data_IF_128944798842
#
_entry.id   IF_128944798842
#
_cell.length_a   1.000
_cell.length_b   1.000
_cell.length_c   1.000
_cell.angle_alpha   90.00
_cell.angle_beta   90.00
_cell.angle_gamma   90.00
#
_symmetry.space_group_name_H-M   'P 1'
#
loop_
_entity.id
_entity.type
_entity.pdbx_description
1 polymer ?
#
# COMPACT_ATOMS: atom_id res chain seq x y z
N UNK A 1 1.50 7.04 4.93
CA UNK A 1 2.97 6.96 5.37
C UNK A 1 3.10 6.77 6.88
N UNK A 2 2.97 5.43 7.70
CA UNK A 2 2.80 5.30 8.87
C UNK A 2 4.57 4.69 9.32
N UNK A 3 5.06 5.49 10.26
CA UNK A 3 6.03 5.47 10.27
C UNK A 3 6.49 4.44 11.95
N UNK A 4 5.82 3.08 11.96
CA UNK A 4 6.16 2.48 13.53
C UNK A 4 7.25 2.34 13.12
N UNK A 5 8.09 3.12 14.18
CA UNK A 5 9.15 3.27 14.93
C UNK A 5 9.67 1.74 15.56
N UNK A 6 9.94 1.04 15.22
CA UNK A 6 10.83 -0.26 16.00
C UNK A 6 11.55 0.30 16.78
N UNK A 7 11.48 0.83 18.00
CA UNK A 7 12.67 1.22 19.16
C UNK A 7 13.11 -0.44 19.41
N UNK A 8 14.37 -0.62 18.59
CA UNK A 8 15.31 -1.59 19.14
C UNK A 8 16.57 -0.94 19.66
N UNK A 9 16.31 -1.15 21.13
CA UNK A 9 17.51 -0.73 22.09
C UNK A 9 17.20 0.42 23.57
N UNK A 10 16.93 -0.80 24.15
CA UNK A 10 17.25 -0.09 25.92
C UNK A 10 17.62 0.99 26.43
N UNK A 11 17.10 1.81 26.96
CA UNK A 11 17.99 3.32 27.42
C UNK A 11 17.05 3.98 28.61
N UNK A 12 17.06 4.55 29.26
CA UNK A 12 16.28 5.25 30.13
C UNK A 12 16.82 7.20 29.38
N UNK A 13 15.73 6.97 28.69
CA UNK A 13 15.56 9.02 29.15
C UNK A 13 14.28 9.69 28.12
N UNK A 14 13.37 9.90 29.17
CA UNK A 14 12.75 11.23 29.17
C UNK A 14 12.00 11.66 27.83
N UNK A 15 10.95 12.29 27.47
CA UNK A 15 10.06 13.40 27.16
C UNK A 15 10.64 13.58 25.61
N UNK A 16 9.86 12.40 25.09
CA UNK A 16 10.43 12.38 23.18
C UNK A 16 9.00 13.50 22.28
N UNK A 17 10.33 14.63 22.91
CA UNK A 17 9.92 15.66 21.45
C UNK A 17 10.42 15.19 20.21
N UNK A 18 9.72 14.66 19.13
CA UNK A 18 9.83 14.61 18.30
C UNK A 18 10.46 15.59 17.22
N UNK A 19 11.71 16.30 17.22
CA UNK A 19 12.71 17.03 16.37
C UNK A 19 12.25 17.36 14.99
N UNK A 20 11.32 18.47 14.75
CA UNK A 20 10.64 18.15 13.06
C UNK A 20 12.09 17.45 12.05
N UNK A 21 13.68 18.15 12.09
CA UNK A 21 14.58 17.30 11.45
C UNK A 21 14.79 15.84 11.31
N UNK A 22 14.41 15.37 12.00
CA UNK A 22 14.52 14.00 12.53
C UNK A 22 13.45 12.94 11.93
N UNK A 23 12.69 13.21 11.32
CA UNK A 23 11.87 12.88 10.33
C UNK A 23 12.49 12.06 9.72
N UNK A 24 13.39 12.40 8.83
CA UNK A 24 13.82 11.80 7.36
C UNK A 24 14.69 10.60 7.81
N UNK A 25 14.93 10.33 9.14
CA UNK A 25 15.75 9.27 9.85
C UNK A 25 14.84 8.00 9.73
N UNK A 26 13.43 8.23 9.75
CA UNK A 26 13.03 7.01 10.28
C UNK A 26 12.06 6.17 9.06
N UNK A 27 12.64 5.34 8.61
CA UNK A 27 12.43 4.09 8.20
C UNK A 27 11.07 3.86 8.22
N UNK A 28 10.20 3.69 6.75
CA UNK A 28 8.40 3.42 7.41
C UNK A 28 8.12 2.09 7.21
N UNK A 29 7.44 1.59 8.48
CA UNK A 29 7.65 0.07 8.15
C UNK A 29 6.29 -0.12 7.43
N UNK A 30 6.25 -1.05 6.24
CA UNK A 30 4.87 -1.10 5.46
C UNK A 30 4.22 -2.93 5.67
N UNK A 31 3.45 -2.48 6.25
CA UNK A 31 2.00 -4.06 6.52
C UNK A 31 1.68 -4.64 5.16
N UNK A 32 2.63 -5.62 4.66
CA UNK A 32 2.19 -5.76 3.38
C UNK A 32 2.92 -5.58 2.25
N UNK A 33 2.35 -6.07 1.22
CA UNK A 33 3.62 -5.93 -0.12
C UNK A 33 3.22 -5.06 -0.96
N UNK A 34 2.56 -4.20 -0.88
CA UNK A 34 1.71 -3.19 -1.72
C UNK A 34 2.39 -1.87 -1.77
N UNK A 35 3.30 -1.73 -0.75
CA UNK A 35 4.40 -0.63 -0.59
C UNK A 35 5.60 -1.65 -0.87
N UNK A 36 5.88 -2.96 -1.26
CA UNK A 36 7.01 -3.17 -1.67
C UNK A 36 7.74 -3.07 -2.75
N UNK A 37 9.15 -2.32 -2.67
CA UNK A 37 9.61 -2.38 -4.24
C UNK A 37 10.67 -3.18 -4.11
N UNK A 38 11.19 -3.34 -5.77
CA UNK A 38 11.88 -4.74 -5.96
C UNK A 38 13.72 -3.53 -6.08
N UNK A 39 14.79 -4.73 -6.11
CA UNK A 39 15.81 -3.29 -5.96
C UNK A 39 16.00 -2.80 -6.94
N UNK A 40 15.56 -2.98 -8.05
CA UNK A 40 15.67 -1.29 -9.37
C UNK A 40 14.53 -0.20 -8.95
N UNK A 41 14.23 -0.50 -7.83
CA UNK A 41 13.05 0.52 -7.34
C UNK A 41 11.51 0.58 -7.93
N UNK A 42 11.29 -0.54 -8.58
CA UNK A 42 9.68 -0.36 -9.49
C UNK A 42 9.00 -0.90 -8.23
N UNK A 43 7.90 -0.94 -8.49
CA UNK A 43 7.11 -1.33 -6.93
C UNK A 43 6.25 -2.83 -7.56
N UNK A 44 6.67 -3.59 -6.24
CA UNK A 44 6.37 -4.92 -6.29
C UNK A 44 5.28 -5.18 -6.65
N UNK A 45 4.54 -6.22 -7.74
CA UNK A 45 3.26 -6.77 -8.08
C UNK A 45 3.23 -8.11 -7.63
N UNK A 46 1.82 -8.37 -7.96
CA UNK A 46 1.54 -9.47 -7.77
C UNK A 46 1.79 -10.72 -8.71
N UNK A 47 2.39 -11.69 -9.45
CA UNK A 47 2.72 -12.63 -10.32
C UNK A 47 1.47 -12.49 -11.05
N UNK A 48 0.23 -13.20 -10.44
CA UNK A 48 -1.11 -13.50 -10.64
C UNK A 48 -1.84 -12.93 -10.35
N UNK A 49 -3.02 -12.20 -11.15
CA UNK A 49 -3.62 -10.97 -10.38
C UNK A 49 -5.03 -10.85 -11.23
N UNK A 50 -6.22 -10.53 -11.07
CA UNK A 50 -7.62 -10.27 -11.43
C UNK A 50 -7.45 -8.88 -11.53
N UNK A 51 -7.07 -8.20 -10.48
CA UNK A 51 -7.21 -6.92 -10.90
C UNK A 51 -6.76 -5.90 -11.57
N UNK A 52 -6.49 -6.55 -12.74
CA UNK A 52 -6.57 -5.59 -14.14
C UNK A 52 -7.79 -5.87 -14.85
N UNK A 53 -8.62 -6.64 -14.39
CA UNK A 53 -10.29 -6.88 -15.12
C UNK A 53 -10.40 -5.87 -14.45
N UNK A 54 -10.43 -6.20 -13.28
CA UNK A 54 -11.29 -5.47 -12.51
C UNK A 54 -10.80 -3.35 -12.78
N UNK A 55 -10.01 -3.13 -12.67
CA UNK A 55 -9.34 -1.86 -13.14
C UNK A 55 -10.12 -1.49 -14.29
N UNK A 56 -10.08 -2.28 -15.60
CA UNK A 56 -10.62 -2.21 -16.47
C UNK A 56 -12.14 -2.09 -16.72
N UNK A 57 -13.43 -2.87 -15.92
CA UNK A 57 -14.49 -2.88 -15.22
C UNK A 57 -14.73 -1.66 -14.69
N UNK A 58 -13.72 -0.78 -14.02
CA UNK A 58 -14.43 0.21 -13.14
C UNK A 58 -14.22 1.49 -13.97
N UNK A 59 -13.26 1.64 -14.97
CA UNK A 59 -12.84 2.42 -16.22
C UNK A 59 -14.79 2.26 -17.27
N UNK A 60 -14.72 1.10 -17.35
CA UNK A 60 -15.78 1.80 -18.26
C UNK A 60 -17.47 1.60 -17.64
N UNK A 61 -17.38 0.95 -16.79
CA UNK A 61 -18.72 1.41 -15.81
C UNK A 61 -18.91 2.70 -14.70
N UNK A 62 -17.93 2.59 -14.35
CA UNK A 62 -18.13 3.43 -12.87
C UNK A 62 -17.43 5.06 -13.35
N UNK A 63 -18.16 6.01 -12.65
CA UNK A 63 -18.50 7.59 -13.18
C UNK A 63 -17.23 8.21 -12.02
N UNK A 64 -16.31 8.94 -12.28
CA UNK A 64 -15.63 9.78 -11.22
C UNK A 64 -16.14 11.32 -11.27
N UNK A 65 -15.96 12.24 -10.24
CA UNK A 65 -16.19 13.31 -9.63
C UNK A 65 -16.39 14.56 -10.82
N UNK A 66 -15.49 14.34 -11.46
CA UNK A 66 -15.24 14.96 -12.86
C UNK A 66 -16.07 14.85 -13.74
N UNK A 67 -17.09 13.75 -13.67
CA UNK A 67 -18.24 12.97 -14.88
C UNK A 67 -17.42 12.26 -15.86
N UNK A 68 -16.16 12.15 -15.70
CA UNK A 68 -15.17 11.32 -16.97
C UNK A 68 -15.03 9.81 -16.40
N UNK A 69 -14.78 8.94 -17.12
CA UNK A 69 -14.35 7.09 -16.12
C UNK A 69 -13.78 7.22 -15.40
N UNK A 70 -14.06 6.41 -14.58
CA UNK A 70 -13.51 5.94 -12.83
C UNK A 70 -11.69 5.87 -13.05
N UNK A 71 -10.96 6.57 -12.97
CA UNK A 71 -9.19 6.23 -13.07
C UNK A 71 -8.96 5.87 -11.72
N UNK A 72 -7.99 4.85 -11.22
CA UNK A 72 -7.09 4.74 -9.98
C UNK A 72 -6.12 5.33 -9.80
N UNK A 73 -5.87 5.67 -8.82
CA UNK A 73 -4.87 6.50 -8.52
C UNK A 73 -3.36 5.28 -8.75
N UNK A 74 -2.37 5.59 -9.03
CA UNK A 74 -0.76 4.79 -9.02
C UNK A 74 -1.16 3.54 -7.24
N UNK A 75 -1.51 4.65 -6.09
CA UNK A 75 -1.25 3.51 -5.12
C UNK A 75 -2.52 3.15 -4.93
N UNK A 76 -3.99 3.39 -5.53
CA UNK A 76 -5.39 2.35 -5.36
C UNK A 76 -5.28 1.43 -6.09
N UNK A 77 -4.66 1.69 -6.96
CA UNK A 77 -4.23 0.26 -8.46
C UNK A 77 -3.82 -0.71 -7.73
N UNK A 78 -2.64 -0.13 -7.20
CA UNK A 78 -1.52 -1.64 -6.55
C UNK A 78 -1.95 -2.26 -5.23
N UNK A 79 -3.03 -1.49 -4.37
CA UNK A 79 -3.77 -2.02 -3.52
C UNK A 79 -4.97 -2.86 -4.26
N UNK A 80 -5.74 -2.86 -5.74
CA UNK A 80 -6.47 -3.45 -6.41
C UNK A 80 -5.89 -4.74 -6.28
N UNK A 81 -4.47 -4.96 -7.25
CA UNK A 81 -3.73 -5.34 -8.15
C UNK A 81 -3.99 -6.64 -6.84
N UNK A 82 -3.12 -6.26 -5.49
CA UNK A 82 -2.89 -7.13 -4.72
C UNK A 82 -4.32 -7.51 -3.80
N UNK A 83 -5.11 -7.07 -3.45
CA UNK A 83 -6.33 -7.62 -3.16
C UNK A 83 -6.96 -8.61 -4.34
N UNK A 84 -6.61 -8.98 -5.31
CA UNK A 84 -7.18 -9.83 -6.49
C UNK A 84 -6.25 -10.89 -6.72
N UNK A 85 -5.10 -10.68 -5.67
CA UNK A 85 -3.67 -11.34 -5.97
C UNK A 85 -4.45 -13.39 -6.28
N UNK A 86 -3.91 -13.99 -7.09
CA UNK A 86 -4.67 -15.37 -6.96
C UNK A 86 -2.86 -16.29 -7.51
N UNK A 87 -3.23 -17.41 -6.57
CA UNK A 87 -2.04 -18.48 -7.24
C UNK A 87 -2.62 -18.83 -8.12
N UNK A 88 -1.30 -19.81 -8.49
CA UNK A 88 -1.34 -20.42 -9.69
C UNK A 88 -2.70 -21.57 -9.93
N UNK A 89 -3.40 -21.61 -9.17
CA UNK A 89 -4.66 -22.59 -9.62
C UNK A 89 -6.07 -21.39 -9.28
N UNK A 90 -5.72 -20.74 -9.49
CA UNK A 90 -6.75 -19.37 -9.09
C UNK A 90 -7.21 -18.57 -7.98
N UNK A 91 -6.63 -19.46 -7.19
CA UNK A 91 -7.22 -19.08 -5.72
C UNK A 91 -6.54 -18.01 -5.26
N UNK A 92 -7.68 -17.07 -4.39
CA UNK A 92 -6.89 -15.79 -3.66
C UNK A 92 -6.21 -15.86 -2.50
N UNK A 93 -5.01 -15.14 -2.83
CA UNK A 93 -3.88 -14.90 -1.43
C UNK A 93 -4.46 -14.64 -0.78
N UNK A 94 -5.13 -13.44 -0.92
CA UNK A 94 -5.81 -12.51 -0.08
C UNK A 94 -6.86 -12.79 0.30
N UNK A 95 -7.70 -13.36 1.56
CA UNK A 95 -9.28 -13.35 2.19
C UNK A 95 -9.54 -12.26 2.89
N UNK A 96 -8.75 -11.62 3.39
CA UNK A 96 -8.95 -10.08 4.38
C UNK A 96 -7.92 -8.94 4.01
N UNK A 97 -8.39 -8.05 4.16
CA UNK A 97 -7.58 -6.78 3.70
C UNK A 97 -7.84 -5.55 4.42
N UNK A 98 -7.13 -5.14 4.99
CA UNK A 98 -6.90 -3.78 5.63
C UNK A 98 -5.94 -3.16 4.94
N UNK A 99 -6.65 -1.72 4.83
CA UNK A 99 -5.80 -0.56 4.45
C UNK A 99 -5.72 0.50 5.45
N UNK A 100 -4.59 0.58 6.30
CA UNK A 100 -4.68 1.82 7.55
C UNK A 100 -3.85 2.89 6.82
N UNK A 101 -4.03 3.72 6.92
CA UNK A 101 -3.46 4.89 7.09
C UNK A 101 -3.32 5.76 8.17
N UNK A 102 -2.08 6.57 8.24
CA UNK A 102 -2.30 7.51 9.31
C UNK A 102 -3.64 8.44 8.89
N UNK A 103 -4.46 8.01 9.82
CA UNK A 103 -5.72 9.01 10.43
C UNK A 103 -5.15 9.87 11.55
N UNK A 104 -4.85 11.04 11.07
CA UNK A 104 -5.10 12.95 12.38
C UNK A 104 -5.56 12.30 13.58
#
# INVERSE_FOLDING_TARGET
>A
MIAFARLIGGGPCLNKQCLPWRINLLEPTFLGPAWAREPDGSWKLPEHTLGWQIARWSAEFLKAEDCGPWKFTREQLRFVLWWYAVDDNGRFIYRKGVLQRLKG
#
